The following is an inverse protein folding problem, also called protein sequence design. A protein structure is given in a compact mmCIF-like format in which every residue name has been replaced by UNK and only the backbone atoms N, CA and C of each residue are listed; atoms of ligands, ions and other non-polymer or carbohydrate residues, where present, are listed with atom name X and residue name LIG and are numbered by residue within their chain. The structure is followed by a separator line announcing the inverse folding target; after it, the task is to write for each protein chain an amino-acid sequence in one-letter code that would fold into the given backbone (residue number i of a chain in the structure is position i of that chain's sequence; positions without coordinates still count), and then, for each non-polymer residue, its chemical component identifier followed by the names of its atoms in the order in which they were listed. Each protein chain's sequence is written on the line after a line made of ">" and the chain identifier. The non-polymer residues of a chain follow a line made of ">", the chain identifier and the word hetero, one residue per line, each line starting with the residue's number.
data_IF_147379796373
#
_entry.id   IF_147379796373
#
_cell.length_a   1.000
_cell.length_b   1.000
_cell.length_c   1.000
_cell.angle_alpha   90.00
_cell.angle_beta   90.00
_cell.angle_gamma   90.00
#
_symmetry.space_group_name_H-M   'P 1'
#
loop_
_entity.id
_entity.type
_entity.pdbx_description
1 polymer ?
#
# COMPACT_ATOMS: atom_id res chain seq x y z
N UNK A 1 -3.17 -1.65 -6.56
CA UNK A 1 -2.33 -0.35 -5.68
C UNK A 1 -3.59 0.53 -4.95
N UNK A 2 -3.28 0.04 -3.62
CA UNK A 2 -4.61 0.47 -2.56
C UNK A 2 -4.03 2.15 -2.32
N UNK A 3 -4.77 3.04 -2.10
CA UNK A 3 -4.86 4.58 -1.23
C UNK A 3 -5.76 4.48 -0.28
N UNK A 4 -5.23 5.36 0.51
CA UNK A 4 -6.41 5.55 2.02
C UNK A 4 -6.08 7.13 2.34
N UNK A 5 -6.67 7.84 2.66
CA UNK A 5 -7.08 9.43 3.06
C UNK A 5 -7.75 9.07 3.97
N UNK A 6 -7.74 9.70 5.76
CA UNK A 6 -9.15 9.70 6.23
C UNK A 6 -9.09 10.81 7.32
N UNK A 7 -9.84 11.49 7.72
CA UNK A 7 -9.81 12.15 9.13
C UNK A 7 -10.60 11.78 10.23
N UNK A 8 -10.00 11.52 11.59
CA UNK A 8 -10.57 11.10 12.48
C UNK A 8 -11.24 12.48 13.78
N UNK A 9 -12.31 12.99 13.71
CA UNK A 9 -12.58 13.78 14.95
C UNK A 9 -13.83 13.46 15.76
N UNK A 10 -13.01 13.86 17.31
CA UNK A 10 -13.50 13.35 18.65
C UNK A 10 -14.08 14.41 19.37
N UNK A 11 -15.20 15.12 19.47
CA UNK A 11 -15.67 16.26 19.90
C UNK A 11 -15.09 16.05 21.32
N UNK A 12 -14.85 16.95 22.65
CA UNK A 12 -14.70 17.12 23.83
C UNK A 12 -16.11 18.14 24.15
N UNK A 13 -16.57 17.96 25.14
CA UNK A 13 -17.49 18.99 26.17
C UNK A 13 -16.47 20.50 26.89
N UNK A 14 -15.41 19.88 27.05
CA UNK A 14 -15.36 20.93 27.99
C UNK A 14 -13.47 21.51 27.14
N UNK A 15 -13.18 21.16 26.33
CA UNK A 15 -11.87 21.27 25.82
C UNK A 15 -11.66 21.27 23.62
N UNK A 16 -11.21 21.93 23.45
CA UNK A 16 -10.80 21.51 21.42
C UNK A 16 -10.67 20.06 21.44
N UNK A 17 -11.49 19.72 20.35
CA UNK A 17 -11.52 18.60 19.63
C UNK A 17 -10.17 17.65 19.64
N UNK A 18 -10.19 16.53 19.90
CA UNK A 18 -9.07 15.91 19.62
C UNK A 18 -9.42 15.13 18.15
N UNK A 19 -8.04 15.08 17.25
CA UNK A 19 -8.25 14.94 16.02
C UNK A 19 -6.53 14.77 15.09
N UNK A 20 -6.70 13.29 14.18
CA UNK A 20 -6.05 13.09 13.63
C UNK A 20 -6.44 12.73 11.90
N UNK A 21 -5.56 12.54 11.37
CA UNK A 21 -5.10 12.11 9.58
C UNK A 21 -4.29 10.57 9.83
N UNK A 22 -4.82 10.52 8.70
CA UNK A 22 -4.23 8.83 8.75
C UNK A 22 -4.57 8.29 7.01
N UNK A 23 -3.45 7.83 6.62
CA UNK A 23 -3.71 7.02 4.71
C UNK A 23 -2.10 6.83 4.39
N UNK A 24 -2.41 6.84 3.48
CA UNK A 24 -0.75 6.45 2.81
C UNK A 24 -1.41 6.10 1.10
N UNK A 25 -0.41 5.16 0.51
CA UNK A 25 -0.63 4.77 -0.43
C UNK A 25 0.98 3.41 -0.89
N UNK A 26 0.12 2.15 -1.88
CA UNK A 26 1.25 1.17 -1.60
C UNK A 26 1.19 0.51 -2.78
N UNK A 27 2.56 -0.16 -3.31
CA UNK A 27 1.89 -0.63 -4.57
C UNK A 27 2.49 -2.09 -4.34
N UNK A 28 1.60 -3.00 -5.15
CA UNK A 28 1.82 -4.52 -5.11
C UNK A 28 1.46 -4.90 -6.40
N UNK A 29 2.98 -5.00 -6.80
CA UNK A 29 3.46 -5.27 -7.97
C UNK A 29 3.46 -7.28 -8.44
N UNK A 30 3.27 -7.66 -9.83
CA UNK A 30 3.08 -9.62 -9.60
C UNK A 30 4.44 -9.35 -10.89
N UNK A 31 4.23 -8.62 -11.60
CA UNK A 31 6.02 -8.65 -12.39
C UNK A 31 5.97 -7.28 -12.25
N UNK A 32 7.44 -7.19 -11.56
CA UNK A 32 7.67 -5.98 -11.17
C UNK A 32 8.98 -5.57 -12.45
N UNK A 33 8.76 -3.75 -12.79
CA UNK A 33 9.61 -3.15 -13.32
C UNK A 33 10.29 -2.13 -12.00
N UNK A 34 11.43 -2.23 -12.26
CA UNK A 34 12.55 -1.31 -11.67
C UNK A 34 12.38 0.32 -11.46
N UNK A 35 11.77 0.91 -13.05
CA UNK A 35 11.70 2.04 -13.29
C UNK A 35 10.18 2.08 -12.80
N UNK A 36 8.92 1.59 -12.61
CA UNK A 36 7.78 1.61 -12.19
C UNK A 36 7.68 2.09 -11.01
N UNK A 37 8.42 1.44 -9.97
CA UNK A 37 8.69 1.02 -8.59
C UNK A 37 9.39 2.66 -8.46
N UNK A 38 10.50 2.99 -8.92
CA UNK A 38 11.11 4.03 -8.64
C UNK A 38 10.28 5.34 -9.04
N UNK A 39 9.44 5.23 -9.79
CA UNK A 39 8.09 6.20 -10.37
C UNK A 39 7.29 6.49 -9.36
N UNK A 40 6.57 5.40 -8.51
CA UNK A 40 5.70 5.58 -7.99
C UNK A 40 6.85 5.88 -6.77
N UNK A 41 7.59 6.04 -6.00
CA UNK A 41 8.74 6.46 -4.65
C UNK A 41 8.89 7.93 -5.15
N UNK A 42 9.23 7.91 -6.44
CA UNK A 42 9.50 9.41 -6.26
C UNK A 42 8.68 10.30 -6.71
N UNK A 43 7.43 10.05 -6.93
CA UNK A 43 6.06 10.62 -6.89
C UNK A 43 5.55 10.96 -5.11
N UNK A 44 6.03 9.95 -4.96
CA UNK A 44 5.26 9.91 -3.01
C UNK A 44 6.58 10.68 -2.20
N UNK A 45 7.72 10.80 -2.85
CA UNK A 45 8.65 12.09 -2.45
C UNK A 45 8.65 12.97 -2.60
N UNK A 46 8.05 13.01 -4.23
CA UNK A 46 7.51 14.65 -4.26
C UNK A 46 6.46 15.62 -3.39
N UNK A 47 5.55 14.44 -3.55
CA UNK A 47 4.23 14.95 -2.53
C UNK A 47 4.39 15.11 -1.28
N UNK A 48 5.81 14.81 -0.58
CA UNK A 48 5.99 14.97 0.91
C UNK A 48 6.67 16.04 0.64
N UNK A 49 7.99 16.05 -0.30
CA UNK A 49 9.15 17.65 -0.26
C UNK A 49 8.71 18.77 0.42
N UNK A 50 6.93 19.35 0.17
CA UNK A 50 7.07 20.38 0.57
C UNK A 50 6.44 20.74 2.28
N UNK A 51 6.23 19.18 3.08
CA UNK A 51 6.31 19.48 3.94
C UNK A 51 7.01 19.33 4.93
N UNK A 52 8.63 18.76 4.84
CA UNK A 52 9.53 18.36 5.42
C UNK A 52 10.49 17.23 4.52
N UNK A 53 11.56 17.16 4.67
CA UNK A 53 12.32 16.06 3.38
C UNK A 53 12.75 15.24 4.17
N UNK A 54 12.30 15.13 5.53
CA UNK A 54 12.40 13.76 6.48
C UNK A 54 10.87 13.16 6.33
N UNK A 55 10.55 13.54 5.96
CA UNK A 55 8.66 13.13 5.76
C UNK A 55 8.80 11.57 5.17
N UNK A 56 9.37 11.75 3.85
CA UNK A 56 9.13 10.92 3.07
C UNK A 56 10.02 9.53 3.68
N UNK A 57 11.63 9.43 4.09
CA UNK A 57 12.02 8.34 4.76
C UNK A 57 10.92 7.96 5.78
N UNK A 58 10.63 8.29 6.87
CA UNK A 58 9.76 7.95 7.91
C UNK A 58 8.58 7.09 6.98
N UNK A 59 7.71 7.51 6.48
CA UNK A 59 6.39 7.13 5.83
C UNK A 59 6.42 6.07 5.19
N UNK A 60 7.67 6.22 4.58
CA UNK A 60 8.47 4.71 3.94
C UNK A 60 8.37 3.86 4.71
N UNK A 61 9.40 3.98 5.33
CA UNK A 61 9.67 3.27 6.18
C UNK A 61 8.91 2.11 6.79
N UNK A 62 7.69 3.50 7.97
CA UNK A 62 6.50 3.18 7.87
C UNK A 62 5.66 2.19 7.60
N UNK A 63 5.44 2.09 6.14
CA UNK A 63 4.65 1.56 5.08
C UNK A 63 5.32 0.19 5.07
N UNK A 64 6.60 0.10 5.00
CA UNK A 64 7.39 -1.10 4.77
C UNK A 64 6.93 -2.04 5.84
N UNK A 65 7.30 -1.48 6.91
CA UNK A 65 7.19 -1.87 8.58
C UNK A 65 5.58 -2.86 8.48
N UNK A 66 4.62 -1.80 8.38
CA UNK A 66 3.46 -2.07 7.92
C UNK A 66 2.38 -2.64 7.16
N UNK A 67 2.83 -3.33 6.05
CA UNK A 67 2.69 -3.99 5.15
C UNK A 67 3.59 -5.14 5.09
N UNK A 68 3.63 -6.00 6.27
CA UNK A 68 4.20 -7.05 6.42
C UNK A 68 3.87 -8.35 6.82
N UNK A 69 3.75 -9.44 6.23
CA UNK A 69 3.44 -10.48 5.89
C UNK A 69 4.02 -11.28 7.29
N UNK A 70 4.19 -11.49 8.99
CA UNK A 70 4.92 -11.73 9.69
C UNK A 70 4.86 -13.15 9.90
N UNK A 71 4.36 -14.22 9.36
CA UNK A 71 3.94 -15.72 9.15
C UNK A 71 4.83 -16.13 8.15
N UNK A 72 5.11 -15.22 6.80
CA UNK A 72 5.89 -15.47 5.65
C UNK A 72 6.91 -14.81 5.34
N UNK A 73 7.51 -13.87 6.41
CA UNK A 73 8.67 -12.97 6.31
C UNK A 73 9.01 -12.18 5.20
N UNK A 74 7.71 -11.93 4.21
CA UNK A 74 7.49 -11.22 2.95
C UNK A 74 6.76 -10.11 3.41
N UNK A 75 7.29 -8.85 2.20
CA UNK A 75 6.54 -7.85 2.26
C UNK A 75 5.37 -7.76 1.77
N UNK A 76 4.33 -7.41 1.40
CA UNK A 76 3.11 -7.25 0.74
C UNK A 76 3.14 -6.97 -0.56
N UNK A 77 4.28 -6.20 -1.10
CA UNK A 77 4.36 -5.59 -2.10
C UNK A 77 5.73 -4.71 -1.61
N UNK A 78 5.93 -3.52 -2.82
CA UNK A 78 7.28 -2.83 -2.62
C UNK A 78 6.92 -1.63 -1.69
N UNK A 79 6.24 -1.43 -1.17
CA UNK A 79 5.74 -0.36 -0.06
C UNK A 79 5.45 1.05 -0.99
N UNK A 80 5.58 2.04 -0.78
CA UNK A 80 5.00 3.58 -0.96
C UNK A 80 5.03 4.12 0.37
N UNK A 81 3.91 4.82 0.45
CA UNK A 81 3.78 5.89 2.38
C UNK A 81 2.72 5.31 2.91
N UNK A 82 2.71 5.32 4.34
CA UNK A 82 2.19 5.19 5.36
C UNK A 82 2.19 6.11 6.37
N UNK A 83 1.08 6.72 6.70
CA UNK A 83 0.78 7.40 8.09
C UNK A 83 -0.16 7.36 8.52
N UNK A 84 -0.49 7.27 10.08
CA UNK A 84 -1.18 7.40 11.24
C UNK A 84 -1.31 8.07 12.59
N UNK A 85 -2.04 8.69 13.14
CA UNK A 85 -2.05 9.26 14.07
C UNK A 85 -1.46 11.04 13.74
N UNK A 86 -1.53 11.70 12.37
CA UNK A 86 -1.08 12.61 11.95
C UNK A 86 -1.24 13.71 12.52
N UNK A 87 -1.00 14.61 13.69
CA UNK A 87 -1.38 15.38 14.06
C UNK A 87 -0.01 16.56 13.98
N UNK A 88 0.64 16.63 13.98
CA UNK A 88 1.83 17.28 13.88
C UNK A 88 1.75 18.57 12.98
N UNK A 89 2.28 19.65 13.58
CA UNK A 89 2.38 20.72 13.09
C UNK A 89 0.81 21.42 12.44
N UNK A 90 0.03 21.43 13.15
CA UNK A 90 -1.60 21.57 13.04
C UNK A 90 -2.44 21.35 12.04
N UNK A 91 -4.06 21.71 12.20
CA UNK A 91 -4.40 20.98 11.33
C UNK A 91 -4.91 21.32 9.74
N UNK A 92 -4.64 22.77 9.50
CA UNK A 92 -4.37 22.78 7.98
C UNK A 92 -2.81 21.90 7.40
N UNK A 93 -1.69 21.88 8.15
CA UNK A 93 -0.46 21.53 7.69
C UNK A 93 -0.63 20.06 7.64
N UNK A 94 -1.66 19.33 8.58
CA UNK A 94 -2.07 17.95 8.15
C UNK A 94 -3.19 17.80 7.30
N UNK A 95 -4.03 18.52 6.94
CA UNK A 95 -5.17 18.45 5.96
C UNK A 95 -4.71 18.65 5.00
N UNK A 96 -4.02 19.90 4.40
CA UNK A 96 -2.78 19.93 3.20
C UNK A 96 -1.50 18.75 2.87
N UNK A 97 -0.92 18.34 4.00
CA UNK A 97 -0.35 16.58 3.44
C UNK A 97 -1.40 15.67 2.74
N UNK A 98 -2.48 15.41 3.68
CA UNK A 98 -2.87 14.61 3.23
C UNK A 98 -3.66 14.66 1.90
N UNK A 99 -4.03 15.91 1.52
CA UNK A 99 -4.40 16.11 0.01
C UNK A 99 -3.99 15.73 -0.89
N UNK A 100 -2.28 16.52 -0.68
CA UNK A 100 -1.25 16.07 -1.73
C UNK A 100 -1.03 14.86 -1.80
N UNK A 101 -0.58 13.78 -0.71
CA UNK A 101 -0.77 12.28 -0.75
C UNK A 101 -1.71 11.95 -1.81
N UNK A 102 -3.34 12.00 -1.26
CA UNK A 102 -4.40 11.64 -2.10
C UNK A 102 -4.25 12.13 -3.85
N UNK A 103 -3.82 13.51 -3.87
CA UNK A 103 -3.69 14.08 -5.14
C UNK A 103 -2.89 13.05 -5.99
N UNK A 104 -1.41 12.84 -5.48
CA UNK A 104 -0.66 12.31 -6.38
C UNK A 104 -0.65 11.13 -6.67
N UNK A 105 -1.65 10.61 -5.98
CA UNK A 105 -2.13 9.07 -6.49
C UNK A 105 -2.27 8.68 -8.10
N UNK A 106 -3.31 9.30 -8.80
CA UNK A 106 -2.78 9.11 -10.44
C UNK A 106 -1.56 9.29 -10.84
N UNK A 107 -0.89 10.64 -10.50
CA UNK A 107 0.21 10.74 -11.06
C UNK A 107 1.75 9.41 -11.22
N UNK A 108 1.32 9.12 -9.54
CA UNK A 108 2.07 8.18 -9.49
C UNK A 108 1.59 6.43 -10.07
N UNK A 109 0.16 6.18 -9.88
CA UNK A 109 -0.20 4.99 -10.38
C UNK A 109 -0.64 4.95 -11.83
N UNK A 110 -1.33 6.03 -12.96
CA UNK A 110 -2.18 5.64 -14.01
C UNK A 110 -0.79 5.58 -15.03
N UNK A 111 0.69 5.99 -14.99
CA UNK A 111 1.47 6.32 -16.07
C UNK A 111 2.04 4.51 -16.39
N UNK A 112 1.95 3.89 -14.85
CA UNK A 112 2.06 2.24 -14.94
C UNK A 112 1.34 1.72 -15.65
N UNK A 113 -0.45 1.97 -15.48
CA UNK A 113 -0.88 0.94 -16.11
C UNK A 113 -0.97 1.23 -17.82
N UNK A 114 -0.85 2.84 -17.91
CA UNK A 114 -0.60 3.29 -19.82
C UNK A 114 0.44 2.52 -20.11
N UNK A 115 1.69 2.50 -19.79
CA UNK A 115 2.80 1.46 -19.86
C UNK A 115 2.52 0.10 -20.05
N UNK A 116 1.94 -0.55 -19.38
CA UNK A 116 1.88 -2.07 -18.50
C UNK A 116 0.41 -2.75 -19.26
N UNK A 117 -1.17 -1.52 -19.54
CA UNK A 117 -1.99 -2.84 -19.82
C UNK A 117 -2.23 -3.21 -21.30
N UNK A 118 -1.46 -3.08 -22.23
CA UNK A 118 -1.08 -3.86 -23.32
C UNK A 118 -0.24 -5.13 -23.33
N UNK A 119 0.61 -5.14 -22.14
CA UNK A 119 1.45 -5.91 -22.06
C UNK A 119 0.85 -7.47 -22.69
N UNK A 120 1.43 -7.97 -23.37
CA UNK A 120 0.50 -9.77 -23.63
C UNK A 120 0.69 -10.34 -22.26
N UNK A 121 -0.07 -10.84 -22.03
CA UNK A 121 -0.05 -12.29 -20.61
C UNK A 121 -1.00 -13.45 -21.18
N UNK A 122 -0.53 -14.46 -20.51
CA UNK A 122 -1.39 -16.14 -20.86
C UNK A 122 -1.64 -16.67 -19.41
N UNK A 123 -1.88 -18.09 -19.36
CA UNK A 123 -2.97 -18.91 -18.13
C UNK A 123 -1.55 -18.53 -17.00
N UNK A 124 -0.21 -19.20 -17.13
CA UNK A 124 0.88 -18.89 -16.48
C UNK A 124 0.88 -17.64 -15.67
N UNK A 125 0.76 -16.36 -16.68
CA UNK A 125 0.72 -15.11 -15.87
C UNK A 125 0.20 -14.69 -14.68
N UNK A 126 -1.73 -15.00 -15.47
CA UNK A 126 -2.45 -15.24 -14.77
C UNK A 126 -2.86 -16.07 -13.43
N UNK A 127 -1.88 -17.37 -13.68
CA UNK A 127 -2.14 -18.15 -12.55
C UNK A 127 -1.43 -18.02 -11.49
N UNK A 128 0.21 -17.14 -11.57
CA UNK A 128 1.09 -16.75 -10.82
C UNK A 128 0.18 -15.44 -10.22
N UNK A 129 -0.11 -14.52 -10.59
CA UNK A 129 -1.32 -13.35 -10.02
C UNK A 129 -2.36 -13.69 -9.23
N UNK A 130 -2.94 -14.87 -9.78
CA UNK A 130 -4.12 -15.43 -8.86
C UNK A 130 -3.13 -16.30 -7.33
N UNK A 131 -2.07 -17.04 -7.67
CA UNK A 131 -1.28 -16.90 -6.79
C UNK A 131 -0.91 -15.54 -5.18
N UNK A 132 -0.30 -14.88 -6.67
CA UNK A 132 0.37 -13.33 -5.46
C UNK A 132 -1.38 -13.23 -4.73
N UNK A 133 -1.81 -12.95 -4.91
CA UNK A 133 -2.88 -12.28 -4.78
C UNK A 133 -3.98 -12.87 -2.95
N UNK A 134 -3.27 -14.59 -3.04
CA UNK A 134 -3.57 -15.18 -2.04
C UNK A 134 -2.77 -14.20 -0.64
N UNK A 135 -1.11 -14.15 -0.72
CA UNK A 135 -0.70 -12.88 -0.27
C UNK A 135 -1.37 -11.86 0.09
N UNK A 136 -1.98 -11.02 -0.45
CA UNK A 136 -2.84 -9.81 -0.41
C UNK A 136 -4.07 -10.10 0.16
N UNK A 137 -4.91 -11.71 0.02
CA UNK A 137 -5.96 -12.33 0.90
C UNK A 137 -5.18 -12.01 2.33
N UNK A 138 -4.18 -12.71 2.63
CA UNK A 138 -3.25 -13.19 3.76
C UNK A 138 -3.48 -12.06 4.74
N UNK A 139 -2.63 -11.08 4.28
CA UNK A 139 -2.71 -9.79 4.92
C UNK A 139 -3.98 -9.05 5.23
N UNK A 140 -4.68 -8.90 4.48
CA UNK A 140 -5.82 -7.86 4.21
C UNK A 140 -6.71 -8.94 5.95
N UNK A 141 -7.23 -9.83 5.93
CA UNK A 141 -7.60 -10.54 6.68
C UNK A 141 -7.09 -10.86 7.67
N UNK A 142 -5.70 -11.29 8.25
CA UNK A 142 -4.93 -11.31 9.14
C UNK A 142 -4.26 -10.40 10.36
N UNK A 143 -3.70 -9.30 9.23
CA UNK A 143 -2.94 -8.34 9.61
C UNK A 143 -3.15 -7.11 9.60
N UNK A 144 -4.02 -6.68 8.46
CA UNK A 144 -4.52 -5.50 8.64
C UNK A 144 -5.60 -4.68 9.71
N UNK A 145 -5.20 -3.92 10.14
CA UNK A 145 -5.98 -3.80 11.35
C UNK A 145 -7.47 -2.78 10.77
N UNK A 146 -7.35 -2.37 9.93
CA UNK A 146 -8.84 -1.53 9.57
C UNK A 146 -9.89 -2.67 8.81
N UNK A 147 -9.31 -3.45 8.06
CA UNK A 147 -10.31 -4.82 7.84
C UNK A 147 -10.78 -5.80 9.02
N UNK A 148 -9.66 -5.58 10.21
CA UNK A 148 -9.89 -6.35 11.41
C UNK A 148 -10.95 -5.78 12.05
N UNK A 149 -11.08 -4.27 12.60
CA UNK A 149 -11.53 -3.54 13.16
C UNK A 149 -13.17 -3.92 12.95
N UNK A 150 -13.27 -3.38 11.08
CA UNK A 150 -13.73 -3.12 10.79
C UNK A 150 -15.37 -4.18 10.90
N UNK A 151 -14.60 -5.39 10.83
CA UNK A 151 -15.65 -6.81 10.25
C UNK A 151 -15.77 -6.98 12.25
N UNK A 152 -15.50 -6.63 13.12
CA UNK A 152 -15.39 -7.15 14.40
C UNK A 152 -16.22 -6.01 15.27
N UNK A 153 -16.52 -4.79 14.59
CA UNK A 153 -16.92 -3.02 14.96
C UNK A 153 -18.51 -3.37 14.39
N UNK A 154 -19.07 -4.20 13.77
CA UNK A 154 -20.30 -4.07 12.67
C UNK A 154 -20.07 -3.25 12.07
N UNK A 155 -19.05 -3.23 11.06
CA UNK A 155 -18.95 -2.05 9.94
C UNK A 155 -19.57 -2.67 8.60
N UNK A 156 -20.04 -2.49 7.77
CA UNK A 156 -20.57 -2.75 6.44
C UNK A 156 -19.31 -3.71 5.95
N UNK A 157 -19.58 -5.01 5.64
CA UNK A 157 -19.10 -6.13 4.99
C UNK A 157 -18.81 -5.78 3.62
N UNK A 158 -19.57 -5.47 3.22
CA UNK A 158 -19.21 -5.30 1.30
C UNK A 158 -18.43 -4.10 0.94
N UNK A 159 -18.36 -3.01 1.98
CA UNK A 159 -17.31 -2.14 1.73
C UNK A 159 -16.08 -2.33 2.49
N UNK A 160 -15.82 -3.24 3.52
CA UNK A 160 -14.50 -3.27 4.21
C UNK A 160 -14.25 -4.62 3.07
N UNK A 161 -14.48 -5.55 2.61
CA UNK A 161 -14.08 -6.41 1.43
C UNK A 161 -13.74 -6.63 0.38
N UNK A 162 -14.11 -5.31 0.31
CA UNK A 162 -13.90 -4.57 -0.68
C UNK A 162 -12.30 -4.81 -1.98
N UNK A 163 -11.31 -4.48 -0.92
CA UNK A 163 -9.96 -4.87 -1.22
C UNK A 163 -9.55 -6.48 -1.26
N UNK A 164 -10.79 -7.41 -1.52
CA UNK A 164 -10.46 -8.46 -2.11
C UNK A 164 -10.45 -9.20 -3.23
N UNK A 165 -9.76 -9.89 -4.04
CA UNK A 165 -9.41 -10.25 -5.32
C UNK A 165 -10.51 -10.94 -5.61
N UNK A 166 -10.82 -10.95 -6.96
CA UNK A 166 -11.68 -11.52 -7.60
C UNK A 166 -11.09 -12.82 -7.91
N UNK A 167 -10.57 -13.53 -8.21
CA UNK A 167 -9.84 -14.54 -8.02
C UNK A 167 -8.18 -14.90 -7.49
N UNK A 168 -8.06 -15.93 -6.38
CA UNK A 168 -7.09 -16.47 -6.03
C UNK A 168 -6.79 -17.58 -6.00
N UNK A 169 -5.33 -17.97 -5.62
CA UNK A 169 -5.59 -19.66 -5.74
C UNK A 169 -4.13 -19.81 -4.57
N UNK A 170 -4.67 -20.78 -3.78
CA UNK A 170 -3.40 -21.31 -2.94
C UNK A 170 -2.43 -22.69 -3.23
N UNK A 171 -1.48 -22.61 -2.79
CA UNK A 171 -1.03 -23.36 -3.47
C UNK A 171 0.49 -24.55 -2.06
N UNK A 172 0.20 -25.53 -1.51
CA UNK A 172 0.96 -26.16 -0.76
C UNK A 172 2.45 -25.72 -1.50
N UNK A 173 3.32 -25.28 -0.71
CA UNK A 173 5.02 -25.14 -0.74
C UNK A 173 5.10 -24.84 -1.85
N UNK A 174 4.35 -24.07 -2.52
CA UNK A 174 4.53 -23.78 -3.88
C UNK A 174 5.96 -22.63 -3.76
N UNK A 175 6.93 -22.65 -4.46
CA UNK A 175 7.99 -21.77 -4.50
C UNK A 175 8.04 -21.16 -6.12
N UNK A 176 8.62 -19.89 -6.57
CA UNK A 176 9.19 -20.08 -7.89
C UNK A 176 9.93 -20.36 -8.35
N UNK A 177 10.36 -20.88 -9.46
CA UNK A 177 11.42 -21.21 -10.58
C UNK A 177 12.01 -20.45 -10.36
N UNK A 178 13.91 -20.83 -9.82
CA UNK A 178 14.70 -19.59 -10.01
C UNK A 178 14.87 -19.27 -11.15
N UNK A 179 15.36 -17.98 -11.67
CA UNK A 179 15.32 -17.54 -12.68
C UNK A 179 14.17 -16.98 -13.79
N UNK A 180 12.87 -17.19 -13.22
CA UNK A 180 11.69 -17.17 -14.22
C UNK A 180 11.30 -15.39 -13.75
N UNK A 181 10.32 -15.19 -14.07
CA UNK A 181 10.23 -13.57 -14.35
C UNK A 181 8.86 -13.25 -12.48
N UNK A 182 8.50 -14.75 -12.52
CA UNK A 182 8.29 -14.85 -11.32
C UNK A 182 8.88 -15.19 -9.62
N UNK A 183 10.56 -15.17 -10.12
CA UNK A 183 11.21 -14.96 -9.14
C UNK A 183 11.25 -13.90 -8.78
N UNK A 184 11.56 -12.70 -9.91
CA UNK A 184 11.98 -11.77 -9.55
C UNK A 184 11.62 -10.93 -8.71
N UNK A 185 9.94 -10.95 -8.41
CA UNK A 185 9.09 -10.12 -7.35
C UNK A 185 9.94 -10.18 -6.11
N UNK A 186 10.13 -11.21 -5.59
CA UNK A 186 10.65 -11.88 -4.51
C UNK A 186 12.15 -11.50 -4.03
N UNK A 187 12.98 -10.78 -4.79
CA UNK A 187 14.24 -10.47 -5.01
C UNK A 187 13.91 -8.91 -4.72
N UNK A 188 12.47 -8.37 -5.26
CA UNK A 188 12.33 -6.70 -4.78
C UNK A 188 11.49 -6.51 -3.56
N UNK A 189 10.28 -7.48 -3.08
CA UNK A 189 9.81 -7.47 -1.78
C UNK A 189 10.65 -7.00 -0.89
N UNK A 190 11.79 -7.59 -0.41
CA UNK A 190 12.83 -6.59 0.90
C UNK A 190 12.84 -5.35 0.52
N UNK A 191 12.41 -5.16 1.73
CA UNK A 191 12.23 -3.51 2.06
C UNK A 191 14.16 -3.14 1.45
N UNK A 192 14.09 -1.68 0.56
CA UNK A 192 15.63 -1.25 -0.01
C UNK A 192 14.86 0.55 -0.10
N UNK A 193 16.13 1.24 -0.54
CA UNK A 193 15.82 2.29 -1.13
C UNK A 193 15.31 2.43 -2.79
N UNK A 194 14.65 3.10 -3.11
CA UNK A 194 13.98 3.26 -5.02
C UNK A 194 14.42 4.47 -4.75
N UNK A 195 14.64 5.58 -4.33
CA UNK A 195 14.84 7.02 -4.98
C UNK A 195 15.63 7.94 -3.81
#
# INVERSE_FOLDING_TARGET
>A
TPMNVRALIAPRADADPSWWFGGGMDLTPYYPFTEDIRHFHATCQQALLPFGSDLYPRYKKWCDEYFFLKHRQEARGVGGVFFDDLSEGGFSRCFALTQAVGDAFAEAYLPLIDKRQSLPYGERERDFQAYRRGRYVEFNLVWDRGTLFGLQSGGRTESILMSLPPIVKWRYDWRPQAGTAEALIYEMLPPRDWV
#
